data_IF_890474541469
#
_entry.id   IF_890474541469
#
_cell.length_a   1.000
_cell.length_b   1.000
_cell.length_c   1.000
_cell.angle_alpha   90.00
_cell.angle_beta   90.00
_cell.angle_gamma   90.00
#
_symmetry.space_group_name_H-M   'P 1'
#
loop_
_entity.id
_entity.type
_entity.pdbx_description
1 polymer ?
#
# COMPACT_ATOMS: atom_id res chain seq x y z
N UNK A 1 41.67 24.72 -62.68
CA UNK A 1 41.99 24.63 -61.77
C UNK A 1 40.68 24.68 -60.83
N UNK A 2 40.47 24.10 -59.71
CA UNK A 2 39.30 22.68 -59.83
C UNK A 2 37.79 23.19 -59.11
N UNK A 3 36.84 22.14 -59.24
CA UNK A 3 35.55 22.62 -59.20
C UNK A 3 35.40 22.01 -57.49
N UNK A 4 34.95 23.07 -57.01
CA UNK A 4 34.41 23.19 -55.61
C UNK A 4 32.91 22.57 -55.76
N UNK A 5 32.99 21.74 -54.55
CA UNK A 5 31.19 21.39 -54.02
C UNK A 5 30.99 21.48 -52.94
N UNK A 6 30.04 22.50 -52.71
CA UNK A 6 29.35 22.72 -51.64
C UNK A 6 28.16 22.12 -51.44
N UNK A 7 28.19 22.01 -49.91
CA UNK A 7 27.56 20.66 -49.53
C UNK A 7 25.75 21.08 -49.66
N UNK A 8 25.49 19.57 -50.13
CA UNK A 8 23.75 19.56 -49.53
C UNK A 8 23.58 20.52 -48.46
N UNK A 9 22.15 20.90 -48.31
CA UNK A 9 21.60 21.12 -46.91
C UNK A 9 20.44 20.55 -47.17
N UNK A 10 20.48 19.56 -46.00
CA UNK A 10 19.08 18.85 -45.78
C UNK A 10 17.83 19.28 -45.31
N UNK A 11 17.03 19.16 -45.92
CA UNK A 11 15.92 20.06 -45.62
C UNK A 11 14.63 19.01 -44.76
N UNK A 12 14.44 19.33 -43.56
CA UNK A 12 14.14 18.76 -41.87
C UNK A 12 12.64 18.93 -42.81
N UNK A 13 11.86 17.86 -42.71
CA UNK A 13 10.67 17.82 -42.88
C UNK A 13 9.89 17.96 -41.57
N UNK A 14 9.04 19.24 -41.28
CA UNK A 14 8.25 19.05 -40.66
C UNK A 14 7.25 19.46 -39.94
N UNK A 15 6.85 18.92 -41.35
CA UNK A 15 5.07 20.20 -41.07
C UNK A 15 4.42 19.00 -42.03
N UNK A 16 3.59 17.76 -41.32
CA UNK A 16 2.52 17.31 -41.71
C UNK A 16 1.83 16.60 -40.48
N UNK A 17 0.58 17.00 -40.52
CA UNK A 17 -0.49 16.48 -39.12
C UNK A 17 -0.45 14.81 -39.58
N UNK A 18 -0.18 14.46 -38.17
CA UNK A 18 -0.30 13.12 -38.38
C UNK A 18 -1.67 12.80 -37.24
N UNK A 19 -2.85 12.51 -37.73
CA UNK A 19 -4.08 12.13 -37.01
C UNK A 19 -3.57 11.17 -36.24
N UNK A 20 -4.58 11.35 -35.44
CA UNK A 20 -4.54 9.69 -34.73
C UNK A 20 -4.52 8.78 -34.93
N UNK A 21 -3.88 7.42 -34.61
CA UNK A 21 -4.25 6.11 -35.19
C UNK A 21 -4.92 4.94 -34.22
N UNK A 22 -5.76 5.60 -32.97
CA UNK A 22 -6.63 5.25 -32.21
C UNK A 22 -8.00 5.57 -33.23
N UNK A 23 -8.73 4.45 -33.66
CA UNK A 23 -10.06 3.95 -34.14
C UNK A 23 -11.20 3.79 -32.43
N UNK A 24 -11.35 4.81 -31.84
CA UNK A 24 -12.30 4.76 -30.91
C UNK A 24 -13.49 5.58 -31.39
N UNK A 25 -14.44 4.16 -32.14
CA UNK A 25 -16.30 4.35 -32.47
C UNK A 25 -16.39 4.33 -31.22
N UNK A 26 -17.18 5.21 -30.83
CA UNK A 26 -17.75 5.80 -29.71
C UNK A 26 -18.49 4.42 -28.89
N UNK A 27 -18.27 4.10 -27.75
CA UNK A 27 -18.92 3.15 -26.99
C UNK A 27 -20.03 3.12 -26.65
N UNK A 28 -21.19 3.20 -27.15
CA UNK A 28 -22.43 3.60 -26.77
C UNK A 28 -22.60 2.92 -25.58
N UNK A 29 -23.16 3.29 -24.32
CA UNK A 29 -23.43 2.95 -22.85
C UNK A 29 -24.58 1.74 -23.30
N UNK A 30 -23.90 0.40 -23.08
CA UNK A 30 -24.69 -0.97 -22.57
C UNK A 30 -25.28 -0.81 -21.76
N UNK A 31 -26.11 -0.56 -21.22
CA UNK A 31 -27.16 -0.92 -20.03
C UNK A 31 -27.32 -2.09 -20.33
N UNK A 32 -26.34 -2.83 -19.01
CA UNK A 32 -27.54 -4.21 -18.42
C UNK A 32 -28.40 -4.48 -17.91
N UNK A 33 -29.50 -4.99 -17.69
CA UNK A 33 -30.25 -5.24 -17.52
C UNK A 33 -30.24 -6.57 -16.46
N UNK A 34 -29.83 -6.84 -14.96
CA UNK A 34 -29.99 -7.95 -14.60
C UNK A 34 -31.13 -8.69 -13.85
N UNK A 35 -31.60 -9.91 -14.24
CA UNK A 35 -32.85 -10.47 -13.76
C UNK A 35 -32.42 -11.28 -12.58
N UNK A 36 -32.83 -10.97 -11.40
CA UNK A 36 -32.67 -11.66 -9.85
C UNK A 36 -33.56 -12.94 -10.05
N UNK A 37 -33.38 -13.78 -9.98
CA UNK A 37 -34.21 -15.30 -9.67
C UNK A 37 -34.50 -15.04 -8.34
N UNK A 38 -35.17 -14.76 -7.57
CA UNK A 38 -35.91 -15.59 -6.21
C UNK A 38 -35.77 -16.99 -6.45
N UNK A 39 -35.18 -17.19 -5.83
CA UNK A 39 -35.71 -19.37 -5.62
C UNK A 39 -36.06 -19.44 -4.34
N UNK A 40 -37.59 -19.78 -4.23
CA UNK A 40 -38.08 -20.02 -3.46
C UNK A 40 -37.85 -21.30 -2.48
N UNK A 41 -37.53 -20.96 -1.28
CA UNK A 41 -37.81 -22.06 -0.36
C UNK A 41 -38.15 -23.25 -0.38
N UNK A 42 -37.16 -24.33 -0.05
CA UNK A 42 -37.06 -25.70 0.23
C UNK A 42 -36.43 -26.38 1.40
N UNK A 43 -36.85 -26.50 2.32
CA UNK A 43 -36.59 -27.04 3.50
C UNK A 43 -36.71 -28.71 3.26
N UNK A 44 -35.27 -28.98 3.76
CA UNK A 44 -35.16 -30.56 4.28
C UNK A 44 -34.51 -31.22 5.25
N UNK A 45 -34.97 -31.09 6.06
CA UNK A 45 -34.25 -31.88 7.59
C UNK A 45 -33.94 -33.29 7.14
N UNK A 46 -32.81 -33.69 7.65
CA UNK A 46 -31.97 -34.81 8.31
C UNK A 46 -30.59 -36.31 7.50
N UNK A 47 -30.32 -36.74 8.16
CA UNK A 47 -29.73 -37.81 8.00
C UNK A 47 -28.16 -37.85 7.85
N UNK A 48 -27.63 -38.70 9.06
CA UNK A 48 -25.81 -38.26 8.47
C UNK A 48 -25.72 -39.14 8.20
N UNK A 49 -23.88 -39.48 8.07
CA UNK A 49 -22.85 -40.34 7.68
C UNK A 49 -21.54 -39.37 7.26
N UNK A 50 -20.45 -40.18 7.95
CA UNK A 50 -19.04 -39.65 8.11
C UNK A 50 -18.64 -39.91 6.97
N UNK A 51 -17.50 -39.34 6.54
CA UNK A 51 -16.58 -38.80 5.52
C UNK A 51 -15.38 -38.35 5.84
N UNK A 52 -14.63 -38.73 6.38
CA UNK A 52 -13.17 -37.70 6.67
C UNK A 52 -12.06 -37.38 5.60
N UNK A 53 -11.90 -35.86 5.71
CA UNK A 53 -11.37 -35.25 4.53
C UNK A 53 -11.22 -34.07 5.92
N UNK A 54 -9.22 -34.46 6.13
CA UNK A 54 -9.03 -33.17 7.09
C UNK A 54 -9.50 -31.74 6.18
N UNK A 55 -10.46 -31.13 6.85
CA UNK A 55 -10.86 -29.94 6.67
C UNK A 55 -9.20 -29.26 6.77
N UNK A 56 -8.84 -28.62 6.11
CA UNK A 56 -7.34 -27.11 6.38
C UNK A 56 -8.37 -26.02 7.32
N UNK A 57 -8.32 -26.35 8.25
CA UNK A 57 -8.74 -25.50 9.76
C UNK A 57 -8.64 -24.30 8.86
N UNK A 58 -9.72 -24.05 8.88
CA UNK A 58 -10.23 -22.45 8.50
C UNK A 58 -9.54 -21.50 9.43
N UNK A 59 -8.25 -20.92 9.87
CA UNK A 59 -8.36 -20.64 10.72
C UNK A 59 -8.87 -18.89 10.72
N UNK A 60 -9.89 -18.60 11.41
CA UNK A 60 -10.60 -17.14 11.29
C UNK A 60 -9.46 -16.28 11.29
N UNK A 61 -9.65 -15.11 10.47
CA UNK A 61 -8.85 -14.23 10.89
C UNK A 61 -8.94 -13.53 12.25
N UNK A 62 -7.79 -13.53 12.87
CA UNK A 62 -8.02 -12.52 14.23
C UNK A 62 -8.04 -11.16 13.89
N UNK A 63 -8.72 -10.36 14.70
CA UNK A 63 -9.15 -9.13 14.32
C UNK A 63 -7.84 -8.28 15.46
N UNK A 64 -7.13 -7.42 15.30
CA UNK A 64 -6.30 -6.53 16.57
C UNK A 64 -6.90 -5.39 16.87
N UNK A 65 -7.00 -5.17 18.26
CA UNK A 65 -7.64 -3.50 18.68
C UNK A 65 -6.57 -2.74 18.28
N UNK A 66 -6.80 -2.18 16.45
CA UNK A 66 -6.19 -1.22 16.00
C UNK A 66 -6.95 -0.40 15.97
N UNK A 67 -5.73 1.17 15.78
CA UNK A 67 -6.41 2.07 15.61
C UNK A 67 -6.64 2.58 13.74
N UNK A 68 -8.17 3.34 13.50
CA UNK A 68 -8.13 3.12 11.77
C UNK A 68 -8.21 4.87 11.36
N UNK A 69 -7.41 4.74 10.45
CA UNK A 69 -6.85 5.84 9.94
C UNK A 69 -7.70 5.72 8.02
N UNK A 70 -7.66 7.32 7.78
CA UNK A 70 -7.31 7.81 6.28
C UNK A 70 -7.12 8.67 6.18
N UNK A 71 -6.10 8.59 4.79
CA UNK A 71 -5.41 9.81 4.55
C UNK A 71 -5.41 10.36 3.34
N UNK A 72 -5.62 11.47 3.23
CA UNK A 72 -6.25 12.27 2.11
C UNK A 72 -4.83 13.30 1.87
N UNK A 73 -4.98 13.13 0.24
CA UNK A 73 -3.76 14.45 -0.60
C UNK A 73 -4.55 15.70 -1.01
N UNK A 74 -4.73 16.40 -0.63
CA UNK A 74 -5.73 17.73 -0.78
C UNK A 74 -6.81 17.04 -0.69
N UNK A 75 -8.12 16.83 -1.78
CA UNK A 75 -9.42 15.87 -1.47
C UNK A 75 -9.46 14.47 -1.85
N UNK A 76 -8.15 13.92 -2.51
CA UNK A 76 -7.95 12.50 -2.85
C UNK A 76 -7.53 11.66 -1.42
N UNK A 77 -8.55 10.94 -1.36
CA UNK A 77 -8.08 9.61 -0.27
C UNK A 77 -6.95 8.86 -0.89
N UNK A 78 -5.54 8.71 -0.17
CA UNK A 78 -4.75 8.34 -0.45
C UNK A 78 -4.05 6.86 -0.30
N UNK A 79 -4.45 6.80 1.21
CA UNK A 79 -4.63 5.92 2.74
C UNK A 79 -5.74 5.43 2.92
N UNK A 80 -6.02 4.18 3.45
CA UNK A 80 -6.65 3.57 4.09
C UNK A 80 -7.04 2.14 5.02
N UNK A 81 -6.81 2.40 6.30
CA UNK A 81 -7.00 1.17 7.14
C UNK A 81 -8.15 1.46 7.70
N UNK A 82 -9.54 0.81 7.79
CA UNK A 82 -10.94 0.67 8.25
C UNK A 82 -11.14 -0.73 8.25
N UNK A 83 -11.76 -0.65 9.75
CA UNK A 83 -12.49 -2.02 9.67
C UNK A 83 -13.76 -2.45 8.96
N UNK A 84 -14.69 -1.90 8.31
CA UNK A 84 -15.36 -2.06 7.16
C UNK A 84 -14.84 -2.51 6.21
N UNK A 85 -13.52 -1.95 5.68
CA UNK A 85 -12.86 -2.81 4.64
C UNK A 85 -12.24 -4.35 4.75
N UNK A 86 -12.21 -4.42 6.10
CA UNK A 86 -11.66 -5.63 6.70
C UNK A 86 -10.25 -5.46 6.67
N UNK A 87 -9.77 -4.30 6.58
CA UNK A 87 -8.30 -4.25 6.46
C UNK A 87 -7.34 -4.51 7.98
N UNK A 88 -8.49 -4.17 8.52
CA UNK A 88 -7.47 -4.94 10.13
C UNK A 88 -7.78 -6.42 10.51
N UNK A 89 -8.14 -7.53 9.20
CA UNK A 89 -7.69 -8.84 9.42
C UNK A 89 -6.12 -9.52 9.48
N UNK A 90 -5.64 -9.96 10.72
CA UNK A 90 -4.31 -10.85 10.34
C UNK A 90 -4.10 -12.40 10.14
N UNK A 91 -3.36 -12.79 9.89
CA UNK A 91 -3.34 -13.85 9.27
C UNK A 91 -2.33 -14.39 10.20
N UNK A 92 -1.79 -16.06 10.29
CA UNK A 92 -0.92 -16.55 10.39
C UNK A 92 0.60 -16.45 9.31
N UNK A 93 1.65 -16.76 9.51
CA UNK A 93 2.69 -16.35 8.97
C UNK A 93 2.33 -17.87 7.63
N UNK A 94 2.15 -19.12 8.11
CA UNK A 94 1.75 -19.98 7.20
C UNK A 94 0.65 -19.71 6.39
N UNK A 95 -0.24 -19.03 6.40
CA UNK A 95 -1.78 -18.94 5.57
C UNK A 95 -1.34 -17.22 4.95
N UNK A 96 -0.67 -16.87 5.45
CA UNK A 96 -0.19 -15.25 4.71
C UNK A 96 1.45 -16.57 3.47
N UNK A 97 1.33 -17.16 3.69
CA UNK A 97 2.61 -17.56 2.81
C UNK A 97 1.79 -18.28 1.22
N UNK A 98 0.48 -18.71 1.84
CA UNK A 98 -0.70 -19.48 0.83
C UNK A 98 -1.09 -18.45 0.09
N UNK A 99 -1.05 -17.35 0.34
CA UNK A 99 -2.06 -16.53 -0.42
C UNK A 99 -1.32 -15.57 -1.13
N UNK A 100 -0.04 -15.18 -0.57
CA UNK A 100 0.88 -14.01 -1.06
C UNK A 100 1.15 -14.85 -2.43
N UNK A 101 1.28 -13.69 -3.33
CA UNK A 101 1.75 -13.10 -5.03
C UNK A 101 3.11 -12.34 -5.04
N UNK A 102 4.06 -13.24 -5.85
CA UNK A 102 5.50 -12.22 -6.10
C UNK A 102 4.76 -10.90 -6.30
N UNK A 103 5.26 -9.99 -5.69
CA UNK A 103 5.05 -8.47 -5.53
C UNK A 103 4.20 -7.81 -4.95
N UNK A 104 3.70 -8.77 -4.12
CA UNK A 104 2.65 -8.58 -2.81
C UNK A 104 3.15 -7.32 -2.08
N UNK A 105 2.73 -6.57 -1.38
CA UNK A 105 3.46 -6.03 -0.09
C UNK A 105 2.68 -6.89 1.00
N UNK A 106 3.48 -7.37 2.28
CA UNK A 106 3.18 -7.82 3.32
C UNK A 106 3.40 -6.89 4.54
N UNK A 107 2.71 -6.48 5.40
CA UNK A 107 2.42 -6.26 7.16
C UNK A 107 2.92 -7.09 8.11
N UNK A 108 3.67 -6.68 8.94
CA UNK A 108 3.77 -8.01 9.92
C UNK A 108 3.38 -6.88 11.25
N UNK A 109 2.43 -7.33 12.01
CA UNK A 109 1.71 -6.65 12.79
C UNK A 109 2.36 -6.81 13.81
N UNK A 110 3.11 -5.50 15.12
CA UNK A 110 3.36 -5.73 16.10
C UNK A 110 2.40 -4.89 17.49
N UNK A 111 2.44 -4.68 18.81
CA UNK A 111 2.04 -4.43 19.55
C UNK A 111 2.75 -3.30 20.55
N UNK A 112 3.87 -3.41 20.05
CA UNK A 112 4.90 -2.78 20.94
C UNK A 112 5.97 -1.75 20.02
N UNK A 113 6.01 -1.82 18.37
CA UNK A 113 6.82 -1.42 17.42
C UNK A 113 5.93 -1.28 16.37
N UNK A 114 6.05 -0.35 15.60
CA UNK A 114 5.33 0.64 14.48
C UNK A 114 5.69 -0.57 13.51
N UNK A 115 4.81 -1.39 12.52
CA UNK A 115 4.28 -2.26 11.65
C UNK A 115 5.55 -2.46 10.68
N UNK A 116 5.86 -3.55 10.12
CA UNK A 116 7.10 -3.54 9.24
C UNK A 116 6.73 -4.34 7.90
N UNK A 117 7.06 -3.93 7.11
CA UNK A 117 6.79 -3.90 5.45
C UNK A 117 7.42 -4.36 5.11
N UNK A 118 7.16 -5.35 3.87
CA UNK A 118 8.04 -5.68 2.79
C UNK A 118 7.36 -5.72 1.77
N UNK A 119 8.12 -6.82 0.33
CA UNK A 119 7.82 -7.02 -0.69
C UNK A 119 7.80 -8.37 -0.64
N UNK A 120 7.19 -9.15 -0.85
CA UNK A 120 6.80 -10.63 -1.31
C UNK A 120 7.07 -10.79 -2.75
N UNK A 121 8.55 -11.82 -2.68
CA UNK A 121 9.56 -12.09 -3.80
C UNK A 121 8.59 -13.86 -4.16
N UNK A 122 9.40 -14.21 -3.67
CA UNK A 122 8.78 -16.06 -4.03
C UNK A 122 8.97 -17.04 -2.96
N UNK A 123 8.42 -18.02 -2.53
CA UNK A 123 8.83 -19.32 -1.57
C UNK A 123 9.34 -18.93 0.01
N UNK A 124 8.59 -18.38 0.43
CA UNK A 124 8.90 -17.95 1.88
C UNK A 124 10.24 -16.81 1.83
N UNK A 125 10.29 -16.12 0.18
CA UNK A 125 11.29 -15.06 0.41
C UNK A 125 10.40 -13.75 0.50
N UNK A 126 11.26 -12.92 1.71
CA UNK A 126 10.95 -11.16 1.10
C UNK A 126 11.96 -10.20 0.93
N UNK A 127 11.63 -9.18 0.78
CA UNK A 127 12.34 -8.19 0.18
C UNK A 127 12.37 -6.68 1.56
N UNK A 128 13.21 -6.23 2.02
CA UNK A 128 12.65 -5.20 3.35
C UNK A 128 13.81 -4.62 3.59
N UNK A 129 13.40 -3.19 3.89
CA UNK A 129 14.15 -1.85 4.44
C UNK A 129 14.35 -3.17 6.07
N UNK A 130 15.58 -2.95 6.72
CA UNK A 130 15.41 -3.15 8.21
C UNK A 130 17.20 -2.79 8.84
N UNK A 131 17.32 -2.08 9.72
CA UNK A 131 18.00 -1.50 10.48
C UNK A 131 19.22 -0.84 9.53
N UNK A 132 18.69 -0.11 8.36
CA UNK A 132 19.48 0.79 7.62
C UNK A 132 19.63 0.08 6.42
N UNK A 133 19.38 -1.75 6.06
CA UNK A 133 19.90 -2.10 4.86
C UNK A 133 18.59 -2.68 4.17
N UNK A 134 19.28 -2.53 3.04
CA UNK A 134 17.94 -3.31 2.27
C UNK A 134 18.52 -5.44 1.87
N UNK A 135 17.15 -5.96 2.60
CA UNK A 135 17.56 -7.62 2.86
C UNK A 135 16.79 -8.19 2.49
N UNK A 136 17.03 -9.59 2.03
CA UNK A 136 16.30 -10.39 1.56
C UNK A 136 16.34 -11.43 2.64
N UNK A 137 15.47 -11.47 3.04
CA UNK A 137 15.06 -13.03 4.26
C UNK A 137 13.79 -13.82 4.05
N UNK A 138 13.71 -14.97 4.81
CA UNK A 138 12.74 -15.61 5.17
C UNK A 138 11.64 -14.56 5.82
N UNK A 139 9.90 -14.93 4.94
CA UNK A 139 9.11 -14.32 6.30
C UNK A 139 8.39 -15.17 7.14
N UNK A 140 8.79 -15.95 7.32
CA UNK A 140 8.58 -16.67 8.67
C UNK A 140 9.76 -16.29 9.59
N UNK A 141 10.44 -16.52 9.11
CA UNK A 141 12.10 -15.46 9.90
C UNK A 141 12.09 -14.48 10.67
N UNK A 142 11.43 -13.18 9.96
CA UNK A 142 11.08 -12.22 9.98
C UNK A 142 10.41 -11.64 10.91
N UNK A 143 9.40 -12.65 11.00
CA UNK A 143 7.93 -12.99 11.38
C UNK A 143 8.51 -12.88 13.00
N UNK A 144 8.74 -13.89 13.52
CA UNK A 144 9.09 -14.19 14.80
C UNK A 144 7.75 -14.30 15.43
N UNK A 145 6.84 -15.27 14.73
CA UNK A 145 5.64 -15.84 15.20
C UNK A 145 4.38 -14.30 14.87
N UNK A 146 4.95 -13.48 14.67
CA UNK A 146 4.02 -12.21 14.63
C UNK A 146 2.97 -12.70 13.15
N UNK A 147 1.32 -12.44 13.65
CA UNK A 147 0.80 -12.22 12.69
C UNK A 147 0.99 -10.84 11.88
N UNK A 148 0.53 -11.18 10.60
CA UNK A 148 0.43 -9.99 9.14
C UNK A 148 -0.59 -10.32 8.14
N UNK A 149 -0.42 -9.04 7.21
CA UNK A 149 -1.28 -9.01 6.11
C UNK A 149 -1.24 -8.59 4.70
N UNK A 150 -1.36 -9.19 3.57
CA UNK A 150 -1.36 -8.89 2.57
C UNK A 150 -1.78 -6.86 2.49
N UNK A 151 -0.81 -6.28 2.55
CA UNK A 151 -1.74 -4.59 2.33
C UNK A 151 -1.45 -4.08 0.98
N UNK A 152 -1.67 -4.41 0.09
CA UNK A 152 -1.96 -4.07 -1.65
C UNK A 152 -2.56 -2.94 -1.59
N UNK A 153 -4.00 -2.63 -1.30
CA UNK A 153 -4.78 -1.76 -1.15
C UNK A 153 -4.80 -1.00 -0.35
N UNK A 154 -3.96 -0.69 0.37
CA UNK A 154 -3.48 0.66 1.63
C UNK A 154 -3.29 2.00 0.94
N UNK A 155 -2.13 1.89 -0.21
CA UNK A 155 -2.66 3.18 -0.13
C UNK A 155 -3.62 2.83 -2.04
N UNK A 156 -3.90 4.22 -2.46
CA UNK A 156 -4.89 3.78 -3.57
C UNK A 156 -4.32 4.94 -4.66
N UNK A 157 -3.06 4.65 -4.78
CA UNK A 157 -2.48 5.06 -6.39
C UNK A 157 -2.07 3.98 -7.03
N UNK A 158 -1.89 4.19 -8.61
CA UNK A 158 -2.01 3.17 -9.29
C UNK A 158 -0.75 2.15 -8.97
N UNK A 159 -0.90 0.71 -9.01
CA UNK A 159 0.05 -0.24 -8.84
C UNK A 159 0.68 -0.27 -10.09
N UNK A 160 2.12 -0.54 -9.73
CA UNK A 160 3.26 -1.30 -10.97
C UNK A 160 2.56 -2.47 -11.01
N UNK A 161 2.79 -3.03 -12.17
CA UNK A 161 2.74 -4.52 -12.80
C UNK A 161 3.92 -5.58 -11.38
N UNK A 162 3.29 -6.71 -11.09
CA UNK A 162 4.36 -7.07 -10.23
C UNK A 162 5.64 -7.70 -10.41
N UNK A 163 5.65 -7.83 -11.53
CA UNK A 163 7.61 -7.86 -12.05
C UNK A 163 8.34 -6.81 -12.07
N UNK A 164 7.36 -5.28 -12.01
CA UNK A 164 7.87 -4.24 -11.93
C UNK A 164 8.52 -4.36 -10.33
N UNK A 165 7.35 -4.82 -9.18
CA UNK A 165 7.80 -4.63 -7.87
C UNK A 165 8.58 -5.10 -7.66
N UNK A 166 8.96 -6.30 -8.08
CA UNK A 166 9.87 -7.15 -7.78
C UNK A 166 10.76 -6.76 -8.60
N UNK A 167 10.98 -6.17 -9.22
CA UNK A 167 12.21 -6.27 -9.65
C UNK A 167 13.12 -4.66 -9.62
N UNK A 168 12.15 -3.52 -8.86
CA UNK A 168 12.72 -2.40 -8.14
C UNK A 168 13.16 -2.93 -6.44
N UNK A 169 12.26 -4.07 -6.02
CA UNK A 169 12.84 -4.15 -4.49
C UNK A 169 14.66 -5.23 -4.73
N UNK A 170 14.27 -6.20 -5.88
CA UNK A 170 15.60 -7.35 -5.92
C UNK A 170 16.72 -6.19 -6.53
N UNK A 171 16.42 -5.24 -6.90
CA UNK A 171 18.02 -4.08 -7.55
C UNK A 171 18.03 -3.25 -6.74
N UNK A 172 17.49 -3.26 -5.48
CA UNK A 172 18.14 -2.31 -4.11
C UNK A 172 18.75 -3.06 -2.95
N UNK A 173 18.93 -4.58 -3.28
CA UNK A 173 19.39 -5.70 -2.49
C UNK A 173 20.89 -5.29 -2.08
N UNK A 174 21.36 -5.48 -0.48
CA UNK A 174 22.59 -5.08 -0.18
C UNK A 174 23.06 -3.00 -0.22
N UNK A 175 22.12 -2.46 -0.62
CA UNK A 175 22.50 -0.95 -0.32
C UNK A 175 21.98 -0.99 1.20
N UNK A 176 22.83 -0.02 1.58
CA UNK A 176 22.88 0.50 3.76
C UNK A 176 22.87 1.97 3.61
N UNK A 177 22.71 2.45 4.70
CA UNK A 177 22.39 3.30 5.33
C UNK A 177 22.51 4.97 4.24
N UNK A 178 23.71 4.45 3.76
CA UNK A 178 24.43 5.89 3.12
C UNK A 178 24.15 6.24 1.66
N UNK A 179 23.84 5.17 0.97
CA UNK A 179 22.79 4.75 -0.35
C UNK A 179 21.32 4.67 -0.03
N UNK A 180 20.87 4.51 0.41
CA UNK A 180 19.04 4.45 1.23
C UNK A 180 18.69 5.62 1.31
N UNK A 181 17.51 5.97 0.00
CA UNK A 181 16.61 7.26 -0.04
C UNK A 181 15.45 6.68 0.79
N UNK A 182 14.59 5.81 1.45
CA UNK A 182 13.59 5.23 1.99
C UNK A 182 13.72 5.45 3.98
N UNK A 183 13.51 6.30 4.71
CA UNK A 183 13.36 5.90 6.06
C UNK A 183 12.88 5.03 6.66
N UNK A 184 12.23 4.47 5.91
CA UNK A 184 11.01 3.00 7.05
C UNK A 184 10.77 1.94 5.97
N UNK A 185 10.72 0.88 6.34
CA UNK A 185 10.56 -0.16 5.81
C UNK A 185 8.86 0.00 4.91
N UNK A 186 8.13 0.54 5.16
CA UNK A 186 6.98 0.70 4.83
C UNK A 186 7.09 1.71 3.12
N UNK A 187 7.63 3.43 3.74
CA UNK A 187 8.47 3.85 2.08
C UNK A 187 9.21 3.06 1.44
N UNK A 188 9.73 2.42 1.79
CA UNK A 188 10.26 1.58 0.59
C UNK A 188 10.08 0.35 -0.25
N UNK A 189 8.74 -0.08 0.74
CA UNK A 189 7.24 -1.20 0.14
C UNK A 189 6.74 -0.42 -0.84
N UNK A 190 6.08 0.26 -0.28
CA UNK A 190 5.10 1.66 -1.31
C UNK A 190 6.46 2.16 -2.30
N UNK A 191 6.92 2.19 -2.13
CA UNK A 191 8.42 3.04 -3.31
C UNK A 191 7.91 2.10 -4.61
N UNK A 192 8.36 0.65 -4.33
CA UNK A 192 8.59 -0.57 -5.57
C UNK A 192 7.35 -0.71 -5.64
N UNK A 193 6.28 -0.69 -5.02
CA UNK A 193 4.48 -0.84 -5.73
C UNK A 193 4.06 0.06 -6.34
N UNK A 194 4.50 1.59 -6.54
CA UNK A 194 3.90 2.70 -6.93
C UNK A 194 4.29 3.46 -7.99
N UNK A 195 6.11 3.50 -7.10
CA UNK A 195 7.05 4.14 -8.43
C UNK A 195 7.11 5.55 -7.75
N UNK A 196 5.97 6.32 -6.79
CA UNK A 196 6.03 7.62 -6.78
C UNK A 196 7.30 7.99 -5.70
N UNK A 197 7.77 9.25 -5.93
CA UNK A 197 9.14 10.00 -5.53
C UNK A 197 9.17 10.10 -4.42
N UNK A 198 7.55 10.39 -3.56
CA UNK A 198 7.12 11.08 -2.58
C UNK A 198 7.43 9.98 -1.52
N UNK A 199 7.43 8.79 -1.62
CA UNK A 199 8.18 7.84 -1.04
C UNK A 199 9.41 7.91 -0.03
N UNK A 200 10.26 8.68 -1.09
CA UNK A 200 11.90 8.76 -1.04
C UNK A 200 12.04 9.92 -0.11
N UNK A 201 12.86 9.77 0.66
CA UNK A 201 13.44 11.39 1.64
C UNK A 201 13.85 12.24 1.02
N UNK A 202 12.87 13.23 0.68
CA UNK A 202 13.19 14.91 0.14
C UNK A 202 12.97 14.79 -1.30
N UNK A 203 12.11 13.52 -1.80
CA UNK A 203 11.56 13.38 -3.32
C UNK A 203 10.45 13.77 -3.77
N UNK A 204 10.18 14.33 -2.50
CA UNK A 204 8.61 15.48 -2.74
C UNK A 204 8.98 16.45 -3.57
N UNK A 205 8.13 16.85 -4.43
CA UNK A 205 8.38 18.20 -5.21
C UNK A 205 7.67 19.26 -4.34
N UNK A 206 8.19 20.12 -3.73
CA UNK A 206 6.85 20.96 -3.00
C UNK A 206 6.12 22.11 -3.81
N UNK A 207 4.85 21.88 -3.81
CA UNK A 207 3.79 23.08 -3.82
C UNK A 207 3.69 23.70 -2.88
N UNK A 208 3.55 24.95 -2.63
CA UNK A 208 2.68 25.41 -1.38
C UNK A 208 1.16 25.00 -0.87
N UNK A 209 0.70 24.56 -2.14
CA UNK A 209 -0.17 24.36 -1.91
C UNK A 209 -0.64 22.65 -1.96
N UNK A 210 0.13 21.65 -1.76
CA UNK A 210 0.14 20.32 -1.25
C UNK A 210 0.34 20.30 0.13
N UNK A 211 -0.86 19.44 1.06
CA UNK A 211 -1.28 19.20 1.97
C UNK A 211 -2.06 17.85 2.18
N UNK A 212 -1.17 17.20 2.95
CA UNK A 212 -1.52 15.84 3.54
C UNK A 212 -2.59 16.37 4.55
N UNK A 213 -3.61 15.32 4.76
CA UNK A 213 -4.17 15.57 6.11
C UNK A 213 -4.63 13.73 6.30
N UNK A 214 -4.02 13.41 7.70
CA UNK A 214 -4.64 12.03 8.20
C UNK A 214 -5.68 12.36 9.18
N UNK A 215 -6.74 11.78 9.03
CA UNK A 215 -7.68 11.17 9.80
C UNK A 215 -8.10 10.32 10.73
N UNK A 216 -7.70 10.20 11.81
CA UNK A 216 -7.94 8.87 12.53
C UNK A 216 -9.08 8.94 13.35
N UNK A 217 -9.97 7.94 12.95
CA UNK A 217 -10.57 6.93 13.90
C UNK A 217 -11.23 6.64 14.96
N UNK A 218 -11.57 6.85 16.24
CA UNK A 218 -12.20 6.55 17.49
C UNK A 218 -13.37 5.75 17.36
N UNK A 219 -13.32 4.85 17.96
CA UNK A 219 -14.43 3.57 18.27
C UNK A 219 -14.94 4.32 19.71
N UNK A 220 -15.94 5.41 19.48
CA UNK A 220 -16.85 5.51 20.85
C UNK A 220 -17.91 6.82 20.54
N UNK A 221 -19.10 6.73 19.93
CA UNK A 221 -20.23 7.60 19.89
C UNK A 221 -19.75 9.24 19.80
N UNK A 222 -18.97 9.52 19.22
CA UNK A 222 -18.81 11.04 18.63
C UNK A 222 -18.13 10.59 17.32
N UNK A 223 -18.55 11.83 16.91
CA UNK A 223 -18.18 11.56 14.80
C UNK A 223 -17.28 12.61 14.66
N UNK A 224 -16.38 12.66 16.17
CA UNK A 224 -15.12 13.82 15.97
C UNK A 224 -13.78 12.81 15.34
N UNK A 225 -13.53 12.09 14.37
CA UNK A 225 -12.22 12.02 13.59
C UNK A 225 -11.19 13.71 14.29
N UNK A 226 -9.82 12.73 14.72
CA UNK A 226 -9.06 13.90 14.53
C UNK A 226 -8.48 13.98 13.17
N UNK A 227 -7.90 14.87 13.06
CA UNK A 227 -7.24 15.48 11.59
C UNK A 227 -6.03 16.19 11.55
N UNK A 228 -5.28 15.90 11.32
CA UNK A 228 -3.52 16.04 11.97
C UNK A 228 -3.36 16.57 10.01
N UNK A 229 -2.42 18.01 9.71
CA UNK A 229 -2.39 18.31 8.49
C UNK A 229 -0.52 18.79 8.64
N UNK A 230 -0.36 17.71 7.06
CA UNK A 230 1.19 17.88 7.02
C UNK A 230 1.80 18.56 5.56
N UNK A 231 3.36 18.78 5.53
CA UNK A 231 3.38 19.16 4.08
C UNK A 231 4.48 18.57 3.84
N UNK A 232 4.04 17.79 3.73
CA UNK A 232 5.06 16.59 3.22
C UNK A 232 3.94 14.85 3.56
N UNK A 233 4.09 14.27 2.30
CA UNK A 233 3.98 12.78 2.63
C UNK A 233 4.88 11.59 3.97
N UNK A 234 6.17 12.16 3.88
CA UNK A 234 6.88 11.72 4.61
C UNK A 234 6.75 11.78 5.89
N UNK A 235 6.39 13.27 6.49
CA UNK A 235 6.20 13.23 7.71
C UNK A 235 4.73 12.99 8.19
N UNK A 236 3.76 12.51 7.32
CA UNK A 236 2.68 11.55 7.29
C UNK A 236 2.63 10.43 8.44
N UNK A 237 3.39 9.81 6.81
CA UNK A 237 3.66 8.51 7.50
C UNK A 237 4.76 8.24 8.45
N UNK A 238 5.42 8.84 9.12
CA UNK A 238 6.11 9.07 10.16
C UNK A 238 5.23 8.88 11.26
N UNK A 239 4.60 10.02 11.37
CA UNK A 239 3.62 10.73 12.58
C UNK A 239 2.60 9.13 12.82
N UNK A 240 1.93 8.57 11.62
CA UNK A 240 0.83 7.32 11.59
C UNK A 240 1.72 6.36 12.08
N UNK A 241 2.89 5.75 11.54
CA UNK A 241 3.55 4.85 12.34
C UNK A 241 3.99 5.20 13.67
N UNK A 242 4.64 6.32 14.07
CA UNK A 242 4.70 6.48 15.45
C UNK A 242 3.50 6.13 16.60
N UNK A 243 2.28 6.68 15.97
CA UNK A 243 0.94 6.57 16.66
C UNK A 243 0.66 5.19 16.62
N UNK A 244 0.94 4.17 15.45
CA UNK A 244 0.97 2.85 15.69
C UNK A 244 1.52 2.14 16.49
N UNK A 245 2.68 2.76 16.35
CA UNK A 245 4.02 2.24 17.65
C UNK A 245 3.34 2.52 19.16
N UNK A 246 2.87 3.53 18.98
CA UNK A 246 2.57 4.04 20.68
C UNK A 246 0.79 3.67 21.35
N UNK A 247 0.62 3.74 20.31
CA UNK A 247 -0.77 4.12 20.72
C UNK A 247 -1.50 5.31 20.94
N UNK A 248 -0.68 6.22 20.83
CA UNK A 248 -0.83 8.07 21.38
C UNK A 248 -0.95 8.75 20.24
N UNK A 249 -1.65 9.53 19.90
CA UNK A 249 -1.83 10.88 19.06
C UNK A 249 -1.04 12.09 19.91
N UNK A 250 0.19 12.98 19.25
CA UNK A 250 0.23 13.89 19.91
C UNK A 250 -0.03 14.96 20.50
N UNK A 251 -1.55 15.56 19.79
CA UNK A 251 -2.89 16.39 20.16
C UNK A 251 -2.42 15.77 21.75
N UNK A 252 -2.95 14.63 22.35
CA UNK A 252 -3.04 14.57 23.77
C UNK A 252 -2.01 14.95 24.68
N UNK A 253 -0.96 15.03 23.90
CA UNK A 253 0.57 15.70 24.66
C UNK A 253 0.61 16.95 24.78
N UNK A 254 -0.68 17.65 23.58
CA UNK A 254 -0.52 18.92 24.24
C UNK A 254 -1.76 19.51 25.46
N UNK A 255 -2.63 18.74 25.35
CA UNK A 255 -3.79 18.95 26.14
C UNK A 255 -3.82 18.76 27.40
N UNK A 256 -2.24 18.46 27.76
CA UNK A 256 -2.37 18.34 29.51
C UNK A 256 -1.09 19.41 30.01
N UNK A 257 -1.60 20.50 29.74
CA UNK A 257 -1.11 21.74 30.13
C UNK A 257 -1.58 22.80 30.16
N UNK A 258 -3.06 23.20 29.39
CA UNK A 258 -3.82 23.72 29.79
C UNK A 258 -5.16 24.39 31.22
N UNK A 259 -4.68 24.53 32.37
CA UNK A 259 -5.52 24.28 33.31
C UNK A 259 -4.94 24.36 34.64
N UNK A 260 -3.95 25.37 34.60
CA UNK A 260 -4.18 26.19 36.18
C UNK A 260 -3.12 27.49 36.14
N UNK A 261 -4.12 28.49 36.09
CA UNK A 261 -3.94 29.68 36.77
C UNK A 261 -4.76 30.11 38.00
#
# INVERSE_FOLDING_TARGET
>A
MGNHLDRITHLSYSELPTGDPSGVEKEELRVGVAYFFSDEEEEVDDGGGGGGYPCASQESPGAVSELEYSAFCSQECIFSKLRENQDLNVYSAKTLLSMCKPGDLVELVSTSQAPHWAVYELNDQVIHLHEGEIRKDSLTEIGRGRRGRIVNSRYRFRPLPASLVVQNATGHLGLNSGDICWTNSESFAAWCRFGKREFKKGGEAHSAAQQYFLKVHFDAGTRSGHTLVFRSLEDMIWERRRVDASGILKELSLGVNGGKE
#
